data_IF_417962453840
#
_entry.id   IF_417962453840
#
_cell.length_a   1.000
_cell.length_b   1.000
_cell.length_c   1.000
_cell.angle_alpha   90.00
_cell.angle_beta   90.00
_cell.angle_gamma   90.00
#
_symmetry.space_group_name_H-M   'P 1'
#
loop_
_entity.id
_entity.type
_entity.pdbx_description
1 polymer ?
#
# COMPACT_ATOMS: atom_id res chain seq x y z
N UNK A 1 26.47 -38.92 -1.28
CA UNK A 1 26.92 -37.57 -1.09
C UNK A 1 26.09 -36.92 -1.39
N UNK A 2 25.07 -36.12 0.05
CA UNK A 2 23.40 -35.30 0.35
C UNK A 2 24.45 -33.56 -0.13
N UNK A 3 23.24 -33.18 -0.68
CA UNK A 3 23.16 -31.66 -0.09
C UNK A 3 21.64 -31.47 -0.82
N UNK A 4 20.79 -31.25 -0.21
CA UNK A 4 19.24 -29.80 -0.51
C UNK A 4 19.77 -28.98 0.14
N UNK A 5 19.50 -28.13 -0.97
CA UNK A 5 19.30 -26.73 -0.24
C UNK A 5 17.93 -26.29 -1.10
N UNK A 6 17.08 -26.49 -0.13
CA UNK A 6 15.54 -25.09 -0.47
C UNK A 6 15.92 -23.48 -0.16
N UNK A 7 15.60 -23.26 -1.17
CA UNK A 7 15.27 -21.47 -0.84
C UNK A 7 14.09 -21.27 -1.49
N UNK A 8 13.39 -20.25 -0.27
CA UNK A 8 11.89 -19.95 -0.63
C UNK A 8 11.43 -19.07 -1.42
N UNK A 9 10.39 -19.99 -1.76
CA UNK A 9 9.30 -19.14 -2.65
C UNK A 9 9.32 -17.43 -2.61
N UNK A 10 9.29 -16.69 -3.69
CA UNK A 10 8.84 -15.61 -3.64
C UNK A 10 8.30 -15.63 -4.91
N UNK A 11 6.97 -15.02 -5.29
CA UNK A 11 6.05 -14.69 -6.47
C UNK A 11 6.13 -13.74 -6.80
N UNK A 12 5.81 -13.07 -8.29
CA UNK A 12 6.36 -12.37 -9.27
C UNK A 12 6.01 -11.12 -8.91
N UNK A 13 7.17 -10.70 -9.38
CA UNK A 13 7.05 -8.98 -9.44
C UNK A 13 6.32 -8.70 -10.41
N UNK A 14 4.97 -8.29 -10.00
CA UNK A 14 4.12 -7.58 -10.57
C UNK A 14 4.12 -5.79 -10.49
N UNK A 15 4.94 -5.86 -11.96
CA UNK A 15 5.06 -4.32 -12.45
C UNK A 15 3.63 -3.27 -12.40
N UNK A 16 3.86 -2.15 -12.34
CA UNK A 16 3.37 -1.08 -12.90
C UNK A 16 4.26 0.52 -12.12
N UNK A 17 5.40 0.04 -12.83
CA UNK A 17 5.31 1.98 -13.71
C UNK A 17 5.75 3.07 -12.59
N UNK A 18 6.66 3.19 -12.39
CA UNK A 18 7.47 4.37 -12.86
C UNK A 18 6.67 5.72 -12.47
N UNK A 19 7.23 6.11 -10.91
CA UNK A 19 7.51 7.30 -10.71
C UNK A 19 8.49 7.15 -9.19
N UNK A 20 9.35 8.13 -8.82
CA UNK A 20 10.48 7.68 -7.85
C UNK A 20 10.11 7.70 -6.76
N UNK A 21 11.05 6.43 -5.93
CA UNK A 21 11.28 5.99 -4.90
C UNK A 21 11.82 6.56 -3.56
N UNK A 22 11.25 8.19 -3.77
CA UNK A 22 11.74 9.02 -2.62
C UNK A 22 11.05 10.15 -2.18
N UNK A 23 9.74 10.12 -2.56
CA UNK A 23 8.78 10.77 -2.08
C UNK A 23 7.32 9.84 -1.41
N UNK A 24 7.45 8.68 -1.47
CA UNK A 24 6.96 7.53 -0.79
C UNK A 24 6.59 8.01 0.76
N UNK A 25 5.93 8.40 1.69
CA UNK A 25 6.45 7.98 3.35
C UNK A 25 6.92 7.02 3.55
N UNK A 26 8.20 6.60 4.55
CA UNK A 26 8.18 5.97 4.98
C UNK A 26 7.51 5.33 5.81
N UNK A 27 6.61 4.49 5.78
CA UNK A 27 5.50 4.58 6.89
C UNK A 27 6.35 3.02 7.94
N UNK A 28 5.68 2.48 9.29
CA UNK A 28 5.92 1.24 9.62
C UNK A 28 5.22 0.41 8.63
N UNK A 29 5.12 -0.70 8.69
CA UNK A 29 4.59 -1.73 8.43
C UNK A 29 3.29 -1.86 9.15
N UNK A 30 2.03 -1.72 8.66
CA UNK A 30 0.69 -2.06 9.12
C UNK A 30 0.68 -0.62 10.09
N UNK A 31 1.10 0.31 9.82
CA UNK A 31 0.96 1.83 10.76
C UNK A 31 -1.03 2.18 10.50
N UNK A 32 -1.79 1.54 9.54
CA UNK A 32 -2.95 1.93 9.02
C UNK A 32 -3.92 0.75 9.69
N UNK A 33 -3.45 -0.20 9.78
CA UNK A 33 -4.18 -1.23 10.23
C UNK A 33 -5.98 -1.43 10.96
N UNK A 34 -6.55 -1.54 10.28
CA UNK A 34 -8.22 -1.13 11.10
C UNK A 34 -8.56 0.09 11.21
N UNK A 35 -7.89 1.00 10.03
CA UNK A 35 -8.12 2.54 9.74
C UNK A 35 -8.81 2.23 8.89
N UNK A 36 -10.53 2.99 8.60
CA UNK A 36 -10.66 3.43 7.25
C UNK A 36 -10.40 4.78 6.58
N UNK A 37 -9.93 5.23 5.74
CA UNK A 37 -9.46 6.82 5.08
C UNK A 37 -10.13 6.86 4.24
N UNK A 38 -10.70 7.72 3.63
CA UNK A 38 -11.66 8.58 2.82
C UNK A 38 -10.58 9.64 1.96
N UNK A 39 -10.20 9.26 0.72
CA UNK A 39 -9.82 10.41 -0.03
C UNK A 39 -10.52 11.26 -0.35
N UNK A 40 -11.27 11.99 -0.13
CA UNK A 40 -11.78 13.22 -0.65
C UNK A 40 -12.22 14.12 -1.75
N UNK A 41 -10.69 14.79 -2.45
CA UNK A 41 -10.39 15.77 -2.96
C UNK A 41 -8.98 14.81 -3.68
N UNK A 42 -8.79 16.23 -5.08
CA UNK A 42 -7.55 16.17 -5.41
C UNK A 42 -5.94 16.09 -4.51
N UNK A 43 -5.46 15.33 -4.57
CA UNK A 43 -3.98 15.77 -3.47
C UNK A 43 -2.98 15.92 -4.83
N UNK A 44 -2.09 17.12 -4.39
CA UNK A 44 -1.56 18.58 -5.47
C UNK A 44 0.16 16.81 -5.53
N UNK A 45 0.42 16.28 -5.10
CA UNK A 45 1.03 14.89 -5.18
C UNK A 45 0.97 13.68 -5.45
N UNK A 46 -0.11 13.37 -5.42
CA UNK A 46 -0.62 11.92 -4.96
C UNK A 46 -2.17 11.72 -5.58
N UNK A 47 -1.83 10.77 -7.10
CA UNK A 47 -3.14 10.40 -7.33
C UNK A 47 -3.70 9.94 -6.36
N UNK A 48 -5.01 9.53 -6.46
CA UNK A 48 -6.14 9.07 -6.26
C UNK A 48 -6.29 7.44 -5.56
N UNK A 49 -5.56 6.84 -6.79
CA UNK A 49 -5.37 5.36 -6.69
C UNK A 49 -4.14 5.04 -6.07
N UNK A 50 -2.91 6.12 -6.26
CA UNK A 50 -1.84 5.90 -5.44
C UNK A 50 -1.94 5.82 -3.95
N UNK A 51 -2.57 6.86 -3.14
CA UNK A 51 -3.09 7.24 -2.36
C UNK A 51 -4.00 6.10 -1.37
N UNK A 52 -4.56 5.47 -2.30
CA UNK A 52 -5.71 4.04 -1.82
C UNK A 52 -4.78 3.26 -2.20
N UNK A 53 -3.85 2.93 -2.82
CA UNK A 53 -2.76 1.68 -2.83
C UNK A 53 -2.02 1.68 -1.63
N UNK A 54 -1.39 2.71 -1.46
CA UNK A 54 -0.69 3.10 0.40
C UNK A 54 -1.13 2.82 1.49
N UNK A 55 -2.91 3.34 1.40
CA UNK A 55 -3.44 3.18 2.67
C UNK A 55 -3.84 1.79 2.49
N UNK A 56 -3.91 1.00 1.38
CA UNK A 56 -3.74 -0.89 1.25
C UNK A 56 -2.39 -1.72 1.60
N UNK A 57 -1.59 -0.85 1.29
CA UNK A 57 0.16 -1.22 1.73
C UNK A 57 0.00 -0.89 3.03
N UNK A 58 0.03 -0.47 3.58
CA UNK A 58 -0.15 -0.07 5.08
C UNK A 58 -1.06 -0.85 6.34
N UNK A 59 -1.59 -1.65 5.37
CA UNK A 59 -2.84 -2.08 5.91
C UNK A 59 -4.14 -1.67 6.19
N UNK A 60 -4.68 -0.47 5.93
CA UNK A 60 -6.08 0.36 6.15
C UNK A 60 -6.78 -0.21 4.74
N UNK A 61 -8.09 0.23 4.92
CA UNK A 61 -9.47 0.39 4.24
C UNK A 61 -9.62 2.04 3.79
N UNK A 62 -9.06 1.79 2.28
CA UNK A 62 -9.27 3.00 1.49
C UNK A 62 -11.13 3.05 0.85
N UNK A 63 -12.26 3.20 1.18
CA UNK A 63 -13.76 3.51 0.86
C UNK A 63 -13.64 4.54 -0.28
N UNK A 64 -14.93 4.67 -1.09
CA UNK A 64 -15.07 5.83 -1.84
C UNK A 64 -16.11 6.46 -1.57
N UNK A 65 -16.88 6.19 -0.64
CA UNK A 65 -17.77 6.94 0.61
C UNK A 65 -17.65 6.87 1.97
N UNK A 66 -17.32 7.80 2.68
CA UNK A 66 -17.60 8.44 3.90
C UNK A 66 -18.81 7.41 4.93
N UNK A 67 -18.32 6.67 5.61
CA UNK A 67 -19.24 5.60 6.93
C UNK A 67 -18.36 5.89 8.22
N UNK A 68 -19.67 5.92 9.16
CA UNK A 68 -19.54 6.04 10.70
C UNK A 68 -18.23 5.83 11.02
N UNK A 69 -17.28 4.42 10.37
CA UNK A 69 -15.85 4.65 10.95
C UNK A 69 -14.94 5.19 10.25
N UNK A 70 -14.95 5.62 9.31
CA UNK A 70 -14.46 6.40 8.88
C UNK A 70 -13.76 7.59 9.89
N UNK A 71 -11.72 7.22 9.97
CA UNK A 71 -10.93 8.72 10.76
C UNK A 71 -10.52 9.05 9.60
#
# INVERSE_FOLDING_TARGET
>A
MKAETKIVKETPKKKSSQDDDDDDPDGAPGCLTGLTIVVTSILESLHREEAEGLVKKYGGKAPKAVSKNTT
#
